data_IF_791236914883
#
_entry.id   IF_791236914883
#
_cell.length_a   1.000
_cell.length_b   1.000
_cell.length_c   1.000
_cell.angle_alpha   90.00
_cell.angle_beta   90.00
_cell.angle_gamma   90.00
#
_symmetry.space_group_name_H-M   'P 1'
#
loop_
_entity.id
_entity.type
_entity.pdbx_description
1 polymer ?
#
# COMPACT_ATOMS: atom_id res chain seq x y z
N UNK A 1 -19.72 -14.67 20.18
CA UNK A 1 -19.73 -14.68 18.84
C UNK A 1 -18.44 -14.31 18.46
N UNK A 2 -17.70 -15.22 17.88
CA UNK A 2 -16.42 -14.91 17.11
C UNK A 2 -16.80 -14.65 15.67
N UNK A 3 -16.53 -12.83 15.30
CA UNK A 3 -16.65 -12.36 14.17
C UNK A 3 -15.03 -13.07 13.28
N UNK A 4 -15.64 -13.35 12.36
CA UNK A 4 -13.98 -14.42 11.64
C UNK A 4 -13.93 -12.61 10.86
N UNK A 5 -12.43 -12.85 11.17
CA UNK A 5 -11.76 -11.39 10.75
C UNK A 5 -11.13 -11.76 9.35
N UNK A 6 -11.86 -11.15 8.32
CA UNK A 6 -11.32 -11.04 7.22
C UNK A 6 -9.77 -10.32 6.87
N UNK A 7 -8.95 -10.95 6.09
CA UNK A 7 -7.78 -10.72 5.72
C UNK A 7 -7.06 -9.09 5.95
N UNK A 8 -7.85 -8.00 5.75
CA UNK A 8 -7.57 -6.60 5.78
C UNK A 8 -7.23 -6.60 7.73
N UNK A 9 -8.53 -7.04 8.62
CA UNK A 9 -8.14 -7.20 9.63
C UNK A 9 -7.38 -7.32 10.43
N UNK A 10 -6.64 -8.87 9.63
CA UNK A 10 -5.85 -9.80 10.14
C UNK A 10 -4.23 -9.13 9.84
N UNK A 11 -4.54 -8.54 8.68
CA UNK A 11 -2.78 -7.47 8.16
C UNK A 11 -2.73 -6.18 8.98
N UNK A 12 -4.05 -5.38 9.13
CA UNK A 12 -4.07 -4.49 10.48
C UNK A 12 -4.15 -4.11 11.86
N UNK A 13 -3.90 -5.30 12.35
CA UNK A 13 -3.93 -6.02 13.82
C UNK A 13 -2.30 -6.13 13.95
N UNK A 14 -2.20 -7.23 13.10
CA UNK A 14 -0.58 -7.18 13.10
C UNK A 14 0.41 -6.15 12.79
N UNK A 15 0.36 -5.09 11.76
CA UNK A 15 0.93 -3.88 11.16
C UNK A 15 0.39 -2.70 13.09
N UNK A 16 -0.56 -2.62 13.80
CA UNK A 16 -0.91 -2.00 14.49
C UNK A 16 0.32 -1.16 15.89
N UNK A 17 -0.13 -0.71 16.08
CA UNK A 17 0.84 0.20 17.54
C UNK A 17 0.20 -0.10 18.86
N UNK A 18 0.36 -0.67 19.71
CA UNK A 18 -0.35 -1.30 20.79
C UNK A 18 -0.91 -0.63 21.43
N UNK A 19 -0.63 0.65 21.23
CA UNK A 19 -1.02 1.97 22.28
C UNK A 19 -1.98 2.96 21.65
N UNK A 20 -2.18 2.67 20.45
CA UNK A 20 -3.80 3.45 19.74
C UNK A 20 -3.87 3.34 18.35
N UNK A 21 -3.57 1.85 18.58
CA UNK A 21 -4.29 1.58 16.82
C UNK A 21 -3.59 2.28 15.62
N UNK A 22 -2.64 2.33 15.40
CA UNK A 22 -1.90 3.58 14.23
C UNK A 22 -1.23 2.36 13.52
N UNK A 23 -1.60 2.65 12.28
CA UNK A 23 -0.41 2.31 11.07
C UNK A 23 0.08 2.62 10.10
N UNK A 24 1.51 2.70 9.80
CA UNK A 24 1.83 2.97 8.76
C UNK A 24 1.64 2.05 7.43
N UNK A 25 1.12 3.15 6.57
CA UNK A 25 0.53 2.84 5.30
C UNK A 25 1.49 3.23 4.26
N UNK A 26 1.56 2.40 3.51
CA UNK A 26 2.55 2.82 1.72
C UNK A 26 1.91 2.01 1.04
N UNK A 27 1.31 2.61 -0.30
CA UNK A 27 1.14 1.81 -1.37
C UNK A 27 1.80 1.66 -2.90
N UNK A 28 2.05 0.20 -2.86
CA UNK A 28 2.94 -0.31 -4.10
C UNK A 28 2.37 -0.67 -5.23
N UNK A 29 3.08 -0.13 -6.49
CA UNK A 29 2.49 -1.09 -7.95
C UNK A 29 3.99 -1.62 -8.63
N UNK A 30 3.97 -2.41 -9.38
CA UNK A 30 5.44 -2.82 -10.24
C UNK A 30 6.00 -1.73 -10.59
N UNK A 31 5.91 -0.89 -10.84
CA UNK A 31 6.99 0.41 -11.35
C UNK A 31 7.75 0.82 -10.15
N UNK A 32 7.07 0.74 -8.74
CA UNK A 32 8.09 0.66 -7.16
C UNK A 32 8.99 -0.35 -7.12
N UNK A 33 8.65 -1.02 -7.19
CA UNK A 33 9.57 -2.63 -6.96
C UNK A 33 10.20 -3.05 -8.47
N UNK A 34 10.48 -2.58 -9.58
CA UNK A 34 11.03 -2.89 -10.86
C UNK A 34 12.29 -1.83 -10.47
N UNK A 35 13.29 -2.25 -10.81
CA UNK A 35 14.82 -1.21 -10.88
C UNK A 35 14.43 -0.67 -12.29
N UNK A 36 14.82 0.72 -11.99
CA UNK A 36 14.99 1.51 -13.50
C UNK A 36 16.00 1.40 -13.85
N UNK A 37 15.80 1.06 -15.49
CA UNK A 37 17.05 0.57 -16.04
C UNK A 37 17.15 -0.90 -15.85
N UNK A 38 16.66 -1.98 -15.14
CA UNK A 38 17.82 -3.09 -14.49
C UNK A 38 18.69 -3.03 -13.57
N UNK A 39 18.56 -1.71 -13.12
CA UNK A 39 19.64 -1.12 -11.99
C UNK A 39 19.48 -1.20 -10.76
N UNK A 40 19.71 -1.89 -9.78
CA UNK A 40 19.63 -2.40 -8.66
C UNK A 40 20.31 -0.75 -7.69
N UNK A 41 19.26 -0.17 -6.69
CA UNK A 41 17.85 -0.68 -6.23
C UNK A 41 16.58 -0.03 -6.91
N UNK A 42 15.69 -0.60 -6.76
CA UNK A 42 14.11 0.01 -7.07
C UNK A 42 13.95 0.73 -6.01
N UNK A 43 12.85 1.87 -6.56
CA UNK A 43 12.42 2.59 -5.39
C UNK A 43 11.92 2.19 -4.20
N UNK A 44 11.12 1.21 -4.27
CA UNK A 44 10.59 0.47 -2.92
C UNK A 44 12.06 0.13 -2.28
N UNK A 45 13.12 -0.81 -2.54
CA UNK A 45 14.06 -0.49 -1.97
C UNK A 45 14.72 0.60 -1.11
N UNK A 46 14.63 1.77 -2.19
CA UNK A 46 14.78 2.80 -1.29
C UNK A 46 14.44 3.50 -0.26
N UNK A 47 12.92 3.02 -0.51
CA UNK A 47 12.10 3.36 0.72
C UNK A 47 12.81 2.68 1.95
N UNK A 48 12.85 1.58 2.03
CA UNK A 48 13.14 0.65 2.79
C UNK A 48 14.51 0.85 3.28
N UNK A 49 15.26 1.26 2.75
CA UNK A 49 16.13 1.63 3.41
C UNK A 49 16.63 3.44 4.00
N UNK A 50 15.94 3.94 3.68
CA UNK A 50 15.09 5.24 4.71
C UNK A 50 15.19 4.68 6.27
N UNK A 51 14.38 3.66 6.09
CA UNK A 51 13.76 3.19 7.41
C UNK A 51 15.16 2.43 8.59
N UNK A 52 16.35 2.53 7.61
CA UNK A 52 17.18 1.04 8.03
C UNK A 52 18.25 2.33 8.58
N UNK A 53 18.85 3.10 7.59
CA UNK A 53 19.59 4.41 7.72
C UNK A 53 19.57 5.64 9.01
N UNK A 54 17.78 5.40 8.88
CA UNK A 54 17.16 6.73 9.70
C UNK A 54 17.62 6.45 11.27
N UNK A 55 17.61 7.73 12.03
CA UNK A 55 17.56 7.59 13.26
C UNK A 55 16.30 7.14 13.96
N UNK A 56 16.13 6.12 14.97
CA UNK A 56 14.48 5.37 15.50
C UNK A 56 14.02 5.49 14.56
N UNK A 57 14.10 5.05 13.57
CA UNK A 57 12.95 4.54 12.15
C UNK A 57 12.82 2.79 12.09
N UNK A 58 13.80 2.26 12.01
CA UNK A 58 14.04 0.88 12.08
C UNK A 58 12.95 -0.04 12.57
N UNK A 59 12.65 0.47 13.99
CA UNK A 59 11.90 -0.70 14.43
C UNK A 59 10.04 0.22 13.93
N UNK A 60 9.73 1.21 13.80
CA UNK A 60 8.72 1.28 12.59
C UNK A 60 8.72 0.51 11.43
N UNK A 61 9.16 -0.14 11.05
CA UNK A 61 8.77 -1.42 9.66
C UNK A 61 7.90 -2.18 10.19
N UNK A 62 8.28 -2.66 11.42
CA UNK A 62 7.19 -3.34 11.85
C UNK A 62 5.79 -3.10 11.76
N UNK A 63 5.29 -1.85 12.01
CA UNK A 63 4.18 -1.27 11.87
C UNK A 63 3.69 -0.41 10.24
N UNK A 64 5.00 -0.99 9.44
CA UNK A 64 4.61 -0.33 8.09
C UNK A 64 3.63 -1.42 7.60
N UNK A 65 2.21 -1.31 7.23
CA UNK A 65 1.34 -2.08 5.74
C UNK A 65 1.63 -1.64 4.61
N UNK A 66 2.27 -2.54 3.83
CA UNK A 66 2.38 -2.38 2.63
C UNK A 66 1.38 -2.79 1.41
N UNK A 67 0.55 -1.39 0.94
CA UNK A 67 -0.78 -2.29 0.44
C UNK A 67 -0.14 -2.68 -1.20
N UNK A 68 -0.25 -3.40 -1.61
CA UNK A 68 0.12 -3.99 -3.10
C UNK A 68 -0.98 -4.25 -4.26
N UNK A 69 -0.94 -2.99 -5.30
CA UNK A 69 -1.89 -3.00 -6.06
C UNK A 69 -2.06 -4.33 -7.17
N UNK A 70 -0.89 -5.15 -7.04
CA UNK A 70 -0.70 -6.15 -8.09
C UNK A 70 0.44 -7.50 -7.69
N UNK A 71 0.44 -8.65 -8.26
CA UNK A 71 1.03 -9.48 -8.30
C UNK A 71 2.16 -9.38 -7.70
N UNK A 72 3.15 -8.70 -8.78
CA UNK A 72 4.51 -8.62 -8.66
C UNK A 72 4.87 -7.72 -7.67
N UNK A 73 4.33 -6.40 -7.67
CA UNK A 73 4.72 -5.92 -6.00
C UNK A 73 3.99 -6.36 -4.47
N UNK A 74 3.05 -7.47 -4.50
CA UNK A 74 2.87 -8.13 -3.87
C UNK A 74 3.88 -9.62 -3.07
N UNK A 75 4.08 -10.14 -4.36
CA UNK A 75 5.53 -11.00 -4.34
C UNK A 75 6.48 -10.33 -3.37
N UNK A 76 7.06 -8.85 -4.29
CA UNK A 76 7.58 -7.97 -3.40
C UNK A 76 7.97 -8.40 -1.94
N UNK A 77 6.81 -7.55 -1.44
CA UNK A 77 6.57 -7.33 -0.43
C UNK A 77 6.66 -8.68 0.67
N UNK A 78 5.89 -9.79 0.00
CA UNK A 78 5.97 -11.07 1.19
C UNK A 78 7.65 -11.23 0.75
N UNK A 79 8.23 -11.86 -0.26
CA UNK A 79 9.74 -11.47 -0.28
C UNK A 79 11.02 -10.58 0.83
N UNK A 80 10.17 -9.60 0.70
CA UNK A 80 10.90 -8.75 2.38
C UNK A 80 10.30 -9.02 3.39
N UNK A 81 9.16 -10.18 4.06
CA UNK A 81 8.52 -10.39 5.10
C UNK A 81 8.19 -9.43 5.35
N UNK A 82 7.36 -8.45 5.09
CA UNK A 82 7.07 -7.00 5.49
C UNK A 82 5.41 -7.60 5.94
N UNK A 83 4.55 -6.72 6.34
CA UNK A 83 3.04 -6.71 6.42
C UNK A 83 2.58 -6.14 5.07
N UNK A 84 1.71 -7.36 4.49
CA UNK A 84 1.08 -6.84 3.14
C UNK A 84 0.27 -7.12 3.09
N UNK A 85 -0.90 -6.23 2.55
CA UNK A 85 -2.06 -6.39 2.35
C UNK A 85 -1.87 -6.70 0.11
N UNK A 86 -2.86 -7.02 -0.24
CA UNK A 86 -2.93 -6.70 -1.63
C UNK A 86 -4.69 -6.28 -2.04
N UNK A 87 -4.60 -4.81 -2.55
CA UNK A 87 -5.92 -4.32 -2.69
C UNK A 87 -6.09 -4.74 -4.18
N UNK A 88 -7.13 -5.40 -4.23
CA UNK A 88 -7.95 -6.07 -5.28
C UNK A 88 -8.91 -5.26 -5.70
N UNK A 89 -9.38 -4.16 -7.01
CA UNK A 89 -10.56 -3.97 -6.98
C UNK A 89 -11.59 -5.20 -7.48
N UNK A 90 -13.37 -4.98 -6.92
CA UNK A 90 -14.07 -5.50 -7.18
C UNK A 90 -14.39 -5.82 -8.77
N UNK A 91 -14.18 -7.37 -8.71
CA UNK A 91 -14.37 -7.88 -9.62
C UNK A 91 -13.04 -8.46 -10.10
N UNK A 92 -12.17 -8.78 -9.13
CA UNK A 92 -11.10 -9.81 -8.88
C UNK A 92 -10.17 -9.84 -10.10
N UNK A 93 -8.61 -10.28 -10.04
CA UNK A 93 -7.95 -10.66 -11.08
C UNK A 93 -6.34 -9.46 -10.97
N UNK A 94 -5.60 -8.68 -11.66
CA UNK A 94 -5.12 -7.93 -11.33
C UNK A 94 -5.23 -6.81 -12.15
N UNK A 95 -6.56 -6.52 -11.73
CA UNK A 95 -7.66 -5.43 -11.90
C UNK A 95 -7.07 -3.97 -12.54
N UNK A 96 -5.54 -3.55 -11.86
CA UNK A 96 -5.09 -2.25 -12.16
C UNK A 96 -3.85 -2.30 -13.14
N UNK A 97 -3.81 -3.47 -13.66
CA UNK A 97 -2.98 -4.08 -15.21
C UNK A 97 -3.76 -4.03 -16.06
N UNK A 98 -4.36 -3.09 -16.87
CA UNK A 98 -4.57 -2.40 -17.88
C UNK A 98 -5.10 -0.92 -18.15
N UNK A 99 -5.43 -0.78 -19.49
CA UNK A 99 -6.15 0.83 -19.82
C UNK A 99 -7.66 0.70 -19.93
N UNK A 100 -8.50 1.44 -18.62
CA UNK A 100 -9.55 1.21 -18.54
C UNK A 100 -10.07 2.82 -19.02
N UNK A 101 -11.45 2.34 -20.08
CA UNK A 101 -12.06 3.53 -20.17
C UNK A 101 -12.42 4.40 -19.62
N UNK A 102 -11.62 6.06 -19.75
CA UNK A 102 -11.79 6.82 -19.16
C UNK A 102 -13.54 7.33 -18.80
N UNK A 103 -13.57 7.84 -17.62
CA UNK A 103 -14.95 7.55 -16.67
C UNK A 103 -15.94 6.68 -16.81
N UNK A 104 -15.55 5.24 -17.11
CA UNK A 104 -16.23 3.91 -16.86
C UNK A 104 -16.34 3.94 -15.44
N UNK A 105 -17.40 3.57 -14.59
CA UNK A 105 -17.69 3.05 -13.35
C UNK A 105 -16.23 2.12 -12.49
N UNK A 106 -15.59 1.06 -13.63
CA UNK A 106 -14.59 0.63 -13.52
C UNK A 106 -13.13 1.62 -13.30
N UNK A 107 -12.87 2.24 -14.27
CA UNK A 107 -12.32 3.86 -14.19
C UNK A 107 -12.68 3.98 -12.90
N UNK A 108 -13.30 4.83 -12.57
CA UNK A 108 -13.97 5.65 -11.02
C UNK A 108 -13.49 4.30 -9.95
N UNK A 109 -14.13 3.08 -9.93
CA UNK A 109 -13.82 2.35 -9.15
C UNK A 109 -11.88 2.36 -8.55
N UNK A 110 -11.57 2.24 -9.71
CA UNK A 110 -10.03 1.96 -9.83
C UNK A 110 -9.41 3.27 -9.08
N UNK A 111 -10.08 4.56 -9.68
CA UNK A 111 -9.27 5.78 -8.82
C UNK A 111 -9.46 5.73 -7.40
N UNK A 112 -10.50 5.60 -7.19
CA UNK A 112 -11.28 5.80 -5.62
C UNK A 112 -11.22 4.36 -4.87
N UNK A 113 -10.23 3.53 -5.56
CA UNK A 113 -10.28 1.77 -4.76
C UNK A 113 -9.04 2.97 -3.26
N UNK A 114 -7.76 3.50 -3.47
CA UNK A 114 -7.16 4.09 -2.30
C UNK A 114 -7.91 4.91 -1.22
N UNK A 115 -8.45 5.71 -1.71
CA UNK A 115 -9.39 6.47 -1.08
C UNK A 115 -10.16 5.60 -0.11
N UNK A 116 -11.03 4.77 -0.60
CA UNK A 116 -12.04 3.61 -0.14
C UNK A 116 -11.01 2.86 1.12
N UNK A 117 -10.09 1.95 0.43
CA UNK A 117 -9.80 1.32 1.54
C UNK A 117 -9.16 2.44 2.33
N UNK A 118 -8.45 3.31 2.45
CA UNK A 118 -8.42 4.01 3.58
C UNK A 118 -9.64 4.64 4.64
N UNK A 119 -10.30 5.10 4.12
CA UNK A 119 -11.71 5.13 4.34
C UNK A 119 -12.25 3.75 5.46
N UNK A 120 -12.31 2.71 5.00
CA UNK A 120 -12.80 1.54 5.56
C UNK A 120 -11.67 1.17 6.71
N UNK A 121 -10.32 1.05 6.40
CA UNK A 121 -9.57 1.55 7.83
C UNK A 121 -9.20 2.27 8.91
N UNK A 122 -10.51 3.80 8.73
CA UNK A 122 -10.50 4.50 9.63
C UNK A 122 -12.01 3.95 10.34
N UNK A 123 -13.14 3.74 9.71
CA UNK A 123 -14.46 2.83 9.85
C UNK A 123 -13.99 1.74 10.93
N UNK A 124 -12.96 0.79 10.62
CA UNK A 124 -12.66 -0.19 11.49
C UNK A 124 -11.89 0.15 12.75
N UNK A 125 -11.75 1.29 13.09
CA UNK A 125 -10.80 2.43 14.48
C UNK A 125 -9.55 2.08 14.25
N UNK A 126 -9.10 1.90 13.19
CA UNK A 126 -7.44 2.42 13.31
C UNK A 126 -7.00 3.65 12.79
N UNK A 127 -6.04 4.50 13.29
CA UNK A 127 -5.51 5.58 12.69
C UNK A 127 -4.69 4.89 11.79
N UNK A 128 -4.06 5.98 10.88
CA UNK A 128 -3.11 5.76 9.92
C UNK A 128 -2.34 7.05 9.69
N UNK A 129 -1.02 6.38 9.56
CA UNK A 129 0.08 7.56 8.68
C UNK A 129 0.53 6.80 7.10
N UNK A 130 -0.10 8.30 6.35
CA UNK A 130 0.36 7.45 4.94
C UNK A 130 1.25 8.29 4.12
N UNK A 131 2.16 7.15 3.67
CA UNK A 131 3.24 7.85 2.77
C UNK A 131 2.98 7.91 1.01
N UNK A 132 3.10 9.45 0.99
CA UNK A 132 2.88 9.69 -0.16
C UNK A 132 3.97 10.08 -1.16
N UNK A 133 4.12 9.91 -2.25
CA UNK A 133 4.81 9.99 -3.73
C UNK A 133 4.41 11.32 -4.49
N UNK A 134 5.17 12.07 -4.21
CA UNK A 134 5.31 13.58 -5.05
C UNK A 134 6.11 13.44 -6.02
N UNK A 135 5.00 12.95 -7.18
CA UNK A 135 5.45 13.55 -8.88
C UNK A 135 5.72 14.52 -9.13
N UNK A 136 7.00 14.98 -9.18
CA UNK A 136 7.19 16.83 -9.65
C UNK A 136 7.42 16.55 -10.96
N UNK A 137 6.28 16.64 -12.08
CA UNK A 137 6.15 16.85 -13.25
C UNK A 137 4.36 16.98 -13.77
N UNK A 138 4.39 17.79 -14.32
CA UNK A 138 2.80 18.04 -14.85
C UNK A 138 1.70 18.14 -13.47
N UNK A 139 1.01 19.11 -13.43
CA UNK A 139 -0.22 18.66 -12.32
C UNK A 139 -1.54 18.42 -13.14
N UNK A 140 -1.55 16.91 -12.68
CA UNK A 140 -2.61 16.03 -12.11
C UNK A 140 -2.60 16.08 -10.47
N UNK A 141 -3.12 16.59 -9.94
CA UNK A 141 -3.21 16.48 -8.46
C UNK A 141 -3.89 14.87 -8.59
N UNK A 142 -3.42 13.99 -7.67
CA UNK A 142 -3.99 12.60 -6.98
C UNK A 142 -2.94 12.94 -5.51
N UNK A 143 -3.76 13.69 -4.82
CA UNK A 143 -3.42 13.95 -3.59
C UNK A 143 -4.75 13.51 -2.76
N UNK A 144 -5.40 12.54 -2.54
CA UNK A 144 -5.97 11.36 -1.57
C UNK A 144 -7.73 11.69 -2.57
#
# INVERSE_FOLDING_TARGET
>A
MCVKKDELEVALEKASMAANKTVIITTINKAYVEPYRGEYPSMFDIFLEGFWVGEETRPLLRHLLVVSMDSASHERCQFRRLNCYRLVAEGGGDSFAGEKIYMSNEFIEMMWSRTYFLLDVLKRGYNFIFTIKFKLEHAIRFSI
#
